data_IF_603402810917
#
_entry.id   IF_603402810917
#
_cell.length_a   1.000
_cell.length_b   1.000
_cell.length_c   1.000
_cell.angle_alpha   90.00
_cell.angle_beta   90.00
_cell.angle_gamma   90.00
#
_symmetry.space_group_name_H-M   'P 1'
#
loop_
_entity.id
_entity.type
_entity.pdbx_description
1 polymer ?
#
# COMPACT_ATOMS: atom_id res chain seq x y z
N UNK A 1 -2.02 50.17 -31.56
CA UNK A 1 -3.02 49.85 -31.00
C UNK A 1 -3.20 48.42 -31.08
N UNK A 2 -2.95 47.12 -30.11
CA UNK A 2 -3.83 46.29 -30.37
C UNK A 2 -3.92 45.35 -29.14
N UNK A 3 -5.50 44.72 -29.02
CA UNK A 3 -5.44 44.62 -28.00
C UNK A 3 -5.44 43.21 -27.22
N UNK A 4 -5.43 43.01 -25.84
CA UNK A 4 -4.58 41.97 -24.87
C UNK A 4 -5.40 40.96 -24.75
N UNK A 5 -4.77 39.67 -24.82
CA UNK A 5 -5.39 38.78 -24.67
C UNK A 5 -5.01 37.74 -23.56
N UNK A 6 -5.69 38.09 -22.27
CA UNK A 6 -5.15 37.45 -21.19
C UNK A 6 -6.22 36.32 -21.16
N UNK A 7 -5.52 34.88 -21.29
CA UNK A 7 -5.69 33.80 -20.67
C UNK A 7 -5.60 33.22 -19.17
N UNK A 8 -6.86 33.49 -18.06
CA UNK A 8 -6.74 33.26 -17.32
C UNK A 8 -7.00 31.78 -17.13
N UNK A 9 -6.14 30.73 -17.09
CA UNK A 9 -6.33 29.64 -16.26
C UNK A 9 -6.96 29.01 -14.91
N UNK A 10 -7.90 28.88 -14.69
CA UNK A 10 -8.23 28.55 -13.15
C UNK A 10 -8.62 27.15 -13.62
N UNK A 11 -7.73 26.49 -13.42
CA UNK A 11 -7.63 24.75 -12.93
C UNK A 11 -8.24 24.31 -11.74
N UNK A 12 -8.97 24.22 -11.28
CA UNK A 12 -10.14 23.64 -10.35
C UNK A 12 -9.05 22.24 -9.29
N UNK A 13 -8.90 22.53 -8.36
CA UNK A 13 -8.59 21.69 -7.15
C UNK A 13 -10.01 20.58 -7.22
N UNK A 14 -9.81 19.53 -7.72
CA UNK A 14 -10.45 18.26 -6.92
C UNK A 14 -10.18 17.78 -5.88
N UNK A 15 -10.69 18.33 -4.44
CA UNK A 15 -10.83 17.30 -3.36
C UNK A 15 -11.64 16.39 -3.30
N UNK A 16 -11.02 14.80 -3.27
CA UNK A 16 -11.84 13.75 -3.19
C UNK A 16 -11.97 13.73 -1.67
N UNK A 17 -13.39 14.17 -1.41
CA UNK A 17 -13.42 14.04 -0.08
C UNK A 17 -14.18 12.46 -0.04
N UNK A 18 -13.12 11.54 1.00
CA UNK A 18 -13.73 10.53 1.01
C UNK A 18 -14.17 10.64 3.05
N UNK A 19 -15.43 10.60 2.78
CA UNK A 19 -15.81 10.33 3.86
C UNK A 19 -16.18 9.03 5.16
N UNK A 20 -15.90 9.34 6.01
CA UNK A 20 -15.84 7.72 6.87
C UNK A 20 -17.34 7.71 7.20
N UNK A 21 -17.41 6.58 6.04
CA UNK A 21 -18.63 5.59 6.43
C UNK A 21 -18.68 4.74 7.33
N UNK A 22 -20.10 6.10 8.48
CA UNK A 22 -20.22 5.46 9.96
C UNK A 22 -21.46 4.28 10.12
N UNK A 23 -20.61 3.35 9.92
CA UNK A 23 -21.56 1.83 10.24
C UNK A 23 -22.33 1.56 12.03
N UNK A 24 -22.65 2.29 12.40
CA UNK A 24 -23.38 2.21 13.70
C UNK A 24 -24.45 1.90 12.96
N UNK A 25 -24.99 0.41 13.45
CA UNK A 25 -26.45 -0.12 13.13
C UNK A 25 -26.81 -1.25 14.40
N UNK A 26 -27.04 -1.24 15.16
CA UNK A 26 -27.21 -2.21 16.35
C UNK A 26 -28.32 -3.32 15.73
N UNK A 27 -27.56 -4.54 16.28
CA UNK A 27 -28.07 -5.84 16.09
C UNK A 27 -29.92 -5.64 16.84
N UNK A 28 -30.82 -6.08 16.43
CA UNK A 28 -32.06 -6.35 16.81
C UNK A 28 -31.65 -7.68 18.10
N UNK A 29 -31.97 -8.18 19.56
CA UNK A 29 -31.74 -8.92 20.19
C UNK A 29 -32.78 -9.53 19.87
N UNK A 30 -33.20 -10.91 18.67
CA UNK A 30 -34.29 -11.73 18.55
C UNK A 30 -33.37 -12.92 19.62
N UNK A 31 -34.40 -13.76 20.61
CA UNK A 31 -33.96 -14.85 21.35
C UNK A 31 -34.74 -16.29 21.01
N UNK A 32 -34.24 -17.00 21.22
CA UNK A 32 -34.35 -18.43 20.65
C UNK A 32 -34.20 -18.98 19.61
N UNK A 33 -32.49 -19.29 20.25
CA UNK A 33 -31.76 -20.47 19.45
C UNK A 33 -31.83 -21.85 20.34
N UNK A 34 -31.70 -22.69 20.54
CA UNK A 34 -31.88 -24.00 21.27
C UNK A 34 -30.28 -24.39 21.15
N UNK A 35 -29.18 -24.53 22.22
CA UNK A 35 -27.96 -24.65 22.15
C UNK A 35 -27.37 -26.06 21.65
N UNK A 36 -27.27 -26.14 20.46
CA UNK A 36 -26.51 -27.20 19.54
C UNK A 36 -25.44 -27.56 21.05
N UNK A 37 -24.89 -28.59 20.84
CA UNK A 37 -23.73 -29.02 21.74
C UNK A 37 -22.65 -28.42 20.54
N UNK A 38 -21.76 -27.38 21.57
CA UNK A 38 -20.08 -26.81 20.67
C UNK A 38 -19.61 -27.92 20.73
N UNK A 39 -19.51 -29.03 19.28
CA UNK A 39 -18.63 -29.52 19.29
C UNK A 39 -17.45 -28.95 19.49
N UNK A 40 -16.75 -29.08 20.16
CA UNK A 40 -15.28 -28.54 19.91
C UNK A 40 -14.34 -28.31 18.73
N UNK A 41 -13.90 -27.76 18.04
CA UNK A 41 -13.54 -28.07 16.56
C UNK A 41 -11.84 -28.99 17.10
N UNK A 42 -11.80 -30.06 16.81
CA UNK A 42 -10.73 -31.30 16.85
C UNK A 42 -9.56 -30.30 16.54
N UNK A 43 -8.48 -30.18 17.56
CA UNK A 43 -7.10 -29.69 17.52
C UNK A 43 -6.11 -29.80 16.41
N UNK A 44 -6.32 -31.17 15.89
CA UNK A 44 -6.34 -31.63 14.42
C UNK A 44 -6.32 -30.79 12.94
N UNK A 45 -7.82 -30.46 12.76
CA UNK A 45 -8.34 -29.29 12.03
C UNK A 45 -8.26 -28.00 12.72
N UNK A 46 -7.55 -27.77 13.76
CA UNK A 46 -6.93 -26.47 14.20
C UNK A 46 -5.57 -26.11 13.68
N UNK A 47 -5.13 -26.85 13.02
CA UNK A 47 -3.58 -27.23 12.35
C UNK A 47 -3.32 -25.14 12.49
N UNK A 48 -4.15 -24.37 11.98
CA UNK A 48 -3.45 -23.05 11.85
C UNK A 48 -5.19 -22.30 12.31
N UNK A 49 -5.71 -21.55 13.09
CA UNK A 49 -6.96 -20.94 13.84
C UNK A 49 -6.51 -20.15 12.34
N UNK A 50 -8.42 -19.81 12.22
CA UNK A 50 -8.12 -19.03 11.12
C UNK A 50 -7.61 -17.08 11.55
N UNK A 51 -7.78 -16.91 12.68
CA UNK A 51 -7.19 -15.71 13.23
C UNK A 51 -5.77 -15.65 12.90
N UNK A 52 -5.28 -16.46 13.13
CA UNK A 52 -3.59 -16.56 12.64
C UNK A 52 -3.19 -16.51 10.85
N UNK A 53 -4.04 -17.18 10.62
CA UNK A 53 -4.10 -17.35 8.92
C UNK A 53 -4.31 -15.61 8.35
N UNK A 54 -4.79 -15.15 9.18
CA UNK A 54 -5.54 -13.74 8.63
C UNK A 54 -4.35 -12.77 9.44
N UNK A 55 -3.98 -13.21 10.29
CA UNK A 55 -2.50 -11.95 10.85
C UNK A 55 -1.41 -12.42 10.29
N UNK A 56 -1.32 -13.27 9.37
CA UNK A 56 0.07 -13.81 8.72
C UNK A 56 -0.42 -13.43 7.13
N UNK A 57 -1.28 -13.42 6.89
CA UNK A 57 -1.51 -12.63 5.73
C UNK A 57 -1.40 -10.95 5.62
N UNK A 58 -1.82 -10.06 6.73
CA UNK A 58 -1.77 -8.91 6.97
C UNK A 58 -0.45 -8.60 6.89
N UNK A 59 0.72 -9.65 8.15
CA UNK A 59 1.67 -8.98 7.82
C UNK A 59 2.80 -9.59 6.85
N UNK A 60 2.08 -10.09 6.09
CA UNK A 60 2.67 -10.61 4.85
C UNK A 60 2.58 -9.26 3.74
N UNK A 61 1.09 -8.80 3.47
CA UNK A 61 1.06 -7.51 3.01
C UNK A 61 1.57 -6.39 3.37
N UNK A 62 1.90 -6.21 4.46
CA UNK A 62 2.26 -4.82 5.51
C UNK A 62 3.81 -5.16 5.18
N UNK A 63 4.42 -5.87 5.57
CA UNK A 63 5.97 -5.91 4.95
C UNK A 63 5.75 -5.80 3.20
N UNK A 64 5.24 -6.58 2.40
CA UNK A 64 5.66 -5.96 1.10
C UNK A 64 5.35 -4.69 0.81
N UNK A 65 3.99 -4.04 1.18
CA UNK A 65 4.14 -2.85 1.43
C UNK A 65 4.84 -1.92 1.84
N UNK A 66 5.54 -2.25 2.69
CA UNK A 66 6.37 -0.79 3.51
C UNK A 66 7.93 -1.15 2.36
N UNK A 67 8.01 -1.30 1.32
CA UNK A 67 9.32 -1.20 0.16
C UNK A 67 8.45 -0.43 -0.61
N UNK A 68 6.75 -0.35 -1.09
CA UNK A 68 6.19 0.57 -2.10
C UNK A 68 6.01 1.76 -1.40
N UNK A 69 5.94 2.15 0.04
CA UNK A 69 6.13 3.57 0.43
C UNK A 69 7.01 4.04 0.11
N UNK A 70 8.23 3.40 0.60
CA UNK A 70 9.42 4.21 -0.24
C UNK A 70 9.66 4.75 -1.35
N UNK A 71 9.60 3.59 -1.84
CA UNK A 71 9.45 3.68 -3.61
C UNK A 71 8.65 5.00 -3.79
N UNK A 72 7.50 5.01 -3.19
CA UNK A 72 6.19 6.34 -3.45
C UNK A 72 7.19 7.55 -3.16
N UNK A 73 7.70 7.64 -1.55
CA UNK A 73 7.66 8.24 -0.83
C UNK A 73 8.87 9.32 -1.59
N UNK A 74 9.83 8.34 -1.98
CA UNK A 74 11.03 8.41 -2.63
C UNK A 74 10.97 9.43 -4.11
N UNK A 75 9.98 8.90 -4.68
CA UNK A 75 9.95 8.86 -6.46
C UNK A 75 9.03 10.26 -6.17
N UNK A 76 7.98 10.80 -5.04
CA UNK A 76 7.36 11.87 -5.03
C UNK A 76 7.97 12.92 -4.97
N UNK A 77 9.45 12.91 -3.53
CA UNK A 77 9.92 14.06 -2.89
C UNK A 77 11.26 14.22 -4.28
N UNK A 78 11.88 13.17 -4.95
CA UNK A 78 12.69 13.51 -6.04
C UNK A 78 11.52 14.57 -7.12
N UNK A 79 10.64 13.98 -7.18
CA UNK A 79 9.98 14.71 -8.58
C UNK A 79 9.36 16.14 -8.19
N UNK A 80 8.70 16.28 -6.80
CA UNK A 80 8.45 17.36 -6.34
C UNK A 80 9.88 18.43 -6.53
N UNK A 81 11.33 17.65 -6.32
CA UNK A 81 12.13 18.59 -6.46
C UNK A 81 12.85 19.16 -8.35
N UNK A 82 12.06 18.42 -8.86
CA UNK A 82 12.24 18.48 -10.21
C UNK A 82 11.64 19.50 -10.96
N UNK A 83 10.70 19.01 -9.97
CA UNK A 83 9.00 20.45 -10.37
C UNK A 83 9.54 21.98 -9.70
N UNK A 84 10.04 21.86 -8.60
CA UNK A 84 10.74 23.11 -7.96
C UNK A 84 11.61 23.56 -9.05
N UNK A 85 13.21 23.17 -8.58
CA UNK A 85 13.53 23.22 -10.02
C UNK A 85 13.36 23.88 -11.50
N UNK A 86 12.15 23.75 -11.82
CA UNK A 86 11.35 24.14 -13.26
C UNK A 86 10.65 24.94 -12.90
N UNK A 87 10.24 25.57 -12.13
CA UNK A 87 8.95 26.74 -11.76
C UNK A 87 10.04 27.89 -11.43
N UNK A 88 11.08 27.43 -10.52
CA UNK A 88 12.31 28.57 -10.40
C UNK A 88 12.52 29.06 -11.63
N UNK A 89 13.31 28.43 -12.51
CA UNK A 89 13.71 28.97 -13.37
C UNK A 89 12.78 29.27 -14.95
N UNK A 90 11.16 28.84 -14.64
CA UNK A 90 10.59 29.22 -15.34
C UNK A 90 10.48 30.84 -14.72
N UNK A 91 10.15 31.42 -13.87
CA UNK A 91 9.69 32.50 -13.18
C UNK A 91 10.90 33.43 -12.90
N UNK A 92 12.16 33.21 -13.42
CA UNK A 92 13.17 33.87 -14.08
C UNK A 92 12.92 35.03 -15.28
N UNK A 93 13.59 36.83 -14.55
CA UNK A 93 13.06 37.21 -16.12
C UNK A 93 13.91 37.03 -17.34
N UNK A 94 13.69 37.70 -18.32
CA UNK A 94 14.83 37.41 -19.21
C UNK A 94 15.81 38.36 -19.22
N UNK A 95 16.40 39.19 -18.48
CA UNK A 95 17.60 39.84 -18.32
C UNK A 95 18.24 38.83 -17.43
N UNK A 96 17.76 38.21 -16.38
CA UNK A 96 18.60 37.49 -15.05
C UNK A 96 19.20 36.06 -15.88
N UNK A 97 18.25 35.68 -17.46
CA UNK A 97 18.38 34.61 -17.81
C UNK A 97 19.60 34.67 -18.85
N UNK A 98 19.74 35.56 -19.32
CA UNK A 98 20.71 35.91 -20.03
C UNK A 98 22.26 36.00 -19.59
N UNK A 99 22.09 36.32 -18.06
CA UNK A 99 23.61 36.74 -17.15
C UNK A 99 23.65 35.68 -17.01
N UNK A 100 22.65 34.68 -16.45
CA UNK A 100 23.43 33.40 -16.19
C UNK A 100 22.40 32.14 -16.75
N UNK A 101 22.68 31.75 -18.13
CA UNK A 101 22.38 30.94 -19.12
C UNK A 101 23.02 29.67 -19.12
N UNK A 102 24.54 29.48 -18.30
CA UNK A 102 24.79 28.28 -18.17
C UNK A 102 24.37 27.25 -17.13
N UNK A 103 24.20 28.34 -15.86
CA UNK A 103 23.75 27.98 -14.31
C UNK A 103 22.07 27.70 -14.59
N UNK A 104 21.30 28.24 -15.55
CA UNK A 104 20.18 27.63 -15.74
C UNK A 104 19.96 26.91 -16.61
N UNK A 105 20.87 26.17 -17.77
CA UNK A 105 20.62 25.09 -18.09
C UNK A 105 21.09 23.72 -17.36
N UNK A 106 21.85 24.17 -16.90
CA UNK A 106 22.30 23.02 -15.36
C UNK A 106 20.87 22.79 -14.71
N UNK A 107 20.51 23.43 -14.42
CA UNK A 107 19.27 23.54 -13.55
C UNK A 107 17.71 22.71 -14.08
N UNK A 108 17.83 22.98 -15.63
CA UNK A 108 16.84 22.58 -16.41
C UNK A 108 17.30 21.38 -16.60
N UNK A 109 18.23 20.64 -16.73
CA UNK A 109 18.99 19.40 -17.16
C UNK A 109 18.32 18.54 -16.13
N UNK A 110 18.89 19.01 -15.08
CA UNK A 110 18.64 18.01 -13.68
C UNK A 110 17.56 18.15 -13.29
N UNK A 111 16.40 19.75 -13.29
CA UNK A 111 15.27 19.15 -13.21
C UNK A 111 14.42 18.00 -13.99
N UNK A 112 14.34 18.50 -15.33
CA UNK A 112 14.17 17.00 -16.14
C UNK A 112 14.44 15.59 -15.34
N UNK A 113 15.88 15.51 -15.17
CA UNK A 113 16.27 14.09 -14.79
C UNK A 113 15.61 13.92 -13.83
N UNK A 114 15.57 14.73 -12.70
CA UNK A 114 14.68 14.41 -11.75
C UNK A 114 13.18 14.21 -11.70
N UNK A 115 12.32 14.60 -12.51
CA UNK A 115 11.09 14.16 -12.93
C UNK A 115 11.22 13.04 -13.61
N UNK A 116 11.97 12.56 -14.48
CA UNK A 116 11.92 11.16 -15.06
C UNK A 116 12.30 10.07 -13.98
N UNK A 117 13.45 10.29 -13.28
CA UNK A 117 13.40 9.46 -12.54
C UNK A 117 12.80 9.52 -11.42
N UNK A 118 12.20 10.28 -10.98
CA UNK A 118 11.06 10.28 -9.87
C UNK A 118 9.73 9.98 -10.32
N UNK A 119 9.22 10.53 -11.58
CA UNK A 119 7.96 9.35 -12.44
C UNK A 119 8.09 8.06 -12.54
N UNK A 120 9.41 7.43 -12.95
CA UNK A 120 9.69 5.75 -13.00
C UNK A 120 9.41 5.30 -11.44
N UNK A 121 10.25 5.74 -10.41
CA UNK A 121 9.76 5.44 -9.23
C UNK A 121 8.74 5.26 -8.50
N UNK A 122 7.72 6.65 -9.10
CA UNK A 122 6.20 6.37 -8.51
C UNK A 122 5.70 5.80 -9.63
N UNK A 123 6.03 5.83 -10.74
CA UNK A 123 5.03 4.34 -11.67
C UNK A 123 5.37 3.03 -11.17
N UNK A 124 6.71 2.67 -10.96
CA UNK A 124 6.72 1.57 -10.33
C UNK A 124 6.02 1.46 -9.15
N UNK A 125 5.99 2.33 -8.04
CA UNK A 125 5.50 2.09 -6.68
C UNK A 125 3.82 1.67 -6.92
N UNK A 126 3.33 2.48 -7.79
CA UNK A 126 1.38 2.63 -8.20
C UNK A 126 1.81 1.27 -8.72
N UNK A 127 2.60 0.66 -9.42
CA UNK A 127 2.23 -0.80 -10.62
C UNK A 127 2.08 -1.91 -9.20
N UNK A 128 3.14 -1.55 -8.25
CA UNK A 128 3.20 -2.19 -7.17
C UNK A 128 2.31 -2.64 -6.13
N UNK A 129 1.45 -1.44 -6.02
CA UNK A 129 0.61 -0.70 -5.43
C UNK A 129 -0.85 -1.33 -5.79
N UNK A 130 -0.93 -1.12 -6.69
CA UNK A 130 -2.01 -2.21 -7.72
C UNK A 130 -1.88 -3.82 -6.98
N UNK A 131 -0.96 -4.40 -6.82
CA UNK A 131 -1.12 -6.00 -6.93
C UNK A 131 -0.93 -6.03 -5.49
N UNK A 132 -0.39 -4.87 -4.61
CA UNK A 132 -0.55 -5.53 -2.96
C UNK A 132 -0.73 -4.41 -2.06
N UNK A 133 -1.91 -3.83 -2.47
CA UNK A 133 -2.33 -2.51 -1.79
C UNK A 133 -3.36 -3.29 -1.27
N UNK A 134 -4.30 -1.78 -0.13
CA UNK A 134 -5.03 -2.26 0.66
C UNK A 134 -6.06 -2.84 0.60
N UNK A 135 -6.54 -2.61 -1.13
CA UNK A 135 -7.87 -3.53 -1.92
C UNK A 135 -7.84 -4.99 -1.63
N UNK A 136 -6.64 -5.23 -1.93
CA UNK A 136 -6.37 -6.31 -2.55
C UNK A 136 -6.28 -7.00 -1.12
N UNK A 137 -6.12 -6.44 -0.19
CA UNK A 137 -5.94 -7.20 0.81
C UNK A 137 -7.17 -7.54 1.49
N UNK A 138 -7.89 -6.69 1.27
CA UNK A 138 -9.98 -7.00 1.77
C UNK A 138 -10.42 -7.82 0.88
N UNK A 139 -10.21 -7.84 -0.25
CA UNK A 139 -10.70 -9.22 -1.36
C UNK A 139 -10.47 -10.54 -0.55
N UNK A 140 -9.36 -10.49 -0.67
CA UNK A 140 -9.00 -11.69 -0.31
C UNK A 140 -8.78 -11.88 1.66
N UNK A 141 -9.10 -11.34 2.64
CA UNK A 141 -9.93 -11.05 3.83
C UNK A 141 -11.02 -11.47 3.49
N UNK A 142 -11.96 -10.69 2.54
CA UNK A 142 -13.50 -11.11 2.63
C UNK A 142 -13.86 -12.15 1.70
N UNK A 143 -13.13 -13.05 0.80
CA UNK A 143 -13.46 -14.03 -0.01
C UNK A 143 -12.78 -15.18 1.63
N UNK A 144 -11.78 -15.21 2.24
CA UNK A 144 -11.32 -15.76 3.56
C UNK A 144 -12.32 -16.03 4.32
N UNK A 145 -12.66 -15.00 4.79
CA UNK A 145 -14.29 -15.01 5.93
C UNK A 145 -15.40 -15.75 5.09
N UNK A 146 -15.79 -15.46 3.55
CA UNK A 146 -16.68 -16.60 2.72
C UNK A 146 -16.23 -17.50 2.72
N UNK A 147 -15.34 -18.24 2.96
CA UNK A 147 -15.08 -19.58 3.20
C UNK A 147 -14.23 -19.94 1.89
N UNK A 148 -13.45 -19.25 1.05
CA UNK A 148 -13.42 -19.70 0.09
C UNK A 148 -11.12 -19.71 0.37
N UNK A 149 -10.98 -20.55 -0.37
CA UNK A 149 -9.86 -20.86 0.08
C UNK A 149 -8.20 -19.84 -0.09
N UNK A 150 -7.27 -19.57 0.41
CA UNK A 150 -6.71 -18.52 0.28
C UNK A 150 -5.70 -18.81 -1.21
N UNK A 151 -5.83 -17.51 -1.85
CA UNK A 151 -5.03 -17.87 -3.29
C UNK A 151 -3.37 -18.43 -3.23
N UNK A 152 -3.60 -19.20 -4.46
CA UNK A 152 -2.05 -20.17 -4.16
C UNK A 152 -0.51 -19.10 -4.00
N UNK A 153 -0.65 -18.22 -4.70
CA UNK A 153 0.49 -17.39 -4.72
C UNK A 153 0.62 -16.94 -2.93
N UNK A 154 -0.49 -17.24 -2.15
CA UNK A 154 0.07 -16.45 -0.73
C UNK A 154 0.07 -17.66 0.26
N UNK A 155 -0.38 -18.83 -0.22
CA UNK A 155 -0.03 -19.88 0.30
C UNK A 155 1.62 -20.21 0.43
N UNK A 156 2.14 -20.21 -0.82
CA UNK A 156 3.19 -20.41 -0.78
C UNK A 156 4.11 -19.24 -0.82
N UNK A 157 4.06 -18.21 -0.28
CA UNK A 157 4.63 -17.05 0.77
C UNK A 157 4.62 -17.08 2.03
N UNK A 158 3.44 -17.53 2.36
CA UNK A 158 2.98 -17.38 4.07
C UNK A 158 4.27 -18.61 4.28
N UNK A 159 4.62 -18.32 5.32
CA UNK A 159 5.78 -18.87 6.19
C UNK A 159 5.41 -19.49 7.50
N UNK A 160 5.03 -20.80 7.68
CA UNK A 160 5.07 -20.97 8.65
C UNK A 160 5.52 -20.66 10.50
N UNK A 161 6.34 -19.80 9.79
CA UNK A 161 6.59 -18.84 11.13
C UNK A 161 5.77 -17.87 11.16
N UNK A 162 4.84 -17.45 10.86
CA UNK A 162 3.94 -16.29 11.26
C UNK A 162 2.36 -16.82 11.71
N UNK A 163 2.23 -17.92 11.71
CA UNK A 163 1.32 -18.85 12.26
C UNK A 163 1.50 -19.49 13.89
N UNK A 164 1.29 -18.55 14.70
CA UNK A 164 1.85 -18.68 16.10
C UNK A 164 1.53 -20.48 16.44
N UNK A 165 0.47 -21.05 15.79
CA UNK A 165 0.07 -22.48 16.08
C UNK A 165 1.50 -23.55 15.27
N UNK A 166 2.47 -23.33 15.62
CA UNK A 166 3.12 -24.47 15.06
C UNK A 166 2.45 -26.07 15.94
N UNK A 167 2.80 -26.75 15.17
CA UNK A 167 2.14 -28.22 16.09
C UNK A 167 3.49 -28.31 17.01
N UNK A 168 3.09 -28.82 18.12
CA UNK A 168 3.81 -28.79 19.23
C UNK A 168 4.91 -29.73 19.48
N UNK A 169 5.40 -30.24 18.14
CA UNK A 169 6.17 -31.49 17.92
C UNK A 169 7.61 -30.95 17.21
N UNK A 170 7.95 -29.59 17.25
CA UNK A 170 8.60 -29.34 16.55
C UNK A 170 10.21 -29.28 16.71
N UNK A 171 10.67 -29.12 18.32
CA UNK A 171 12.21 -29.29 18.89
C UNK A 171 11.74 -29.66 20.39
N UNK A 172 10.99 -29.38 21.28
CA UNK A 172 11.17 -30.19 22.20
C UNK A 172 10.50 -31.50 23.04
N UNK A 173 9.65 -31.93 22.06
CA UNK A 173 9.42 -33.35 21.71
C UNK A 173 10.53 -34.24 21.17
N UNK A 174 11.36 -33.54 19.86
CA UNK A 174 12.39 -34.24 20.02
C UNK A 174 13.69 -34.21 20.38
N UNK A 175 13.59 -33.23 21.36
CA UNK A 175 14.60 -33.51 22.70
C UNK A 175 14.10 -34.76 23.64
N UNK A 176 12.90 -34.70 24.19
CA UNK A 176 12.52 -35.64 24.80
C UNK A 176 12.40 -36.98 24.02
N UNK A 177 11.94 -37.17 22.86
CA UNK A 177 11.71 -38.62 22.40
C UNK A 177 13.12 -38.98 22.19
N UNK A 178 14.66 -38.03 22.46
CA UNK A 178 15.67 -38.76 22.20
C UNK A 178 16.58 -39.29 23.78
N UNK A 179 15.70 -39.47 24.70
CA UNK A 179 15.79 -39.49 26.05
C UNK A 179 15.51 -40.81 26.71
#
# INVERSE_FOLDING_TARGET
MLKRATTVFAGLLLAVAVGPAAWGQSLPLGADTVAAPVTLPSLSTLRYDRTDTLRAVQHLFMRRSKAMRSWLEGGAAIMATGAVKKTIVANRSKAERQNHKLRSKDVEETGTGDLLIGGLMVGYGVFRHIRFGPQQYQRVVAAYQEGEPLPPYLTRKLKTKYFRLLPLGSRQERVQAIR
#
